data_IF_584727523180
#
_entry.id   IF_584727523180
#
_cell.length_a   1.000
_cell.length_b   1.000
_cell.length_c   1.000
_cell.angle_alpha   90.00
_cell.angle_beta   90.00
_cell.angle_gamma   90.00
#
_symmetry.space_group_name_H-M   'P 1'
#
loop_
_entity.id
_entity.type
_entity.pdbx_description
1 polymer ?
#
# COMPACT_ATOMS: atom_id res chain seq x y z
N UNK A 1 -46.31 -31.16 -19.59
CA UNK A 1 -46.33 -31.33 -17.92
C UNK A 1 -45.54 -31.16 -17.17
N UNK A 2 -44.18 -30.80 -17.19
CA UNK A 2 -42.97 -31.30 -16.70
C UNK A 2 -42.50 -30.37 -15.81
N UNK A 3 -42.96 -28.60 -16.21
CA UNK A 3 -41.81 -27.20 -15.84
C UNK A 3 -42.19 -26.78 -14.71
N UNK A 4 -43.19 -27.01 -14.04
CA UNK A 4 -43.42 -26.72 -13.01
C UNK A 4 -42.81 -26.90 -11.59
N UNK A 5 -42.49 -28.23 -11.58
CA UNK A 5 -42.07 -29.08 -9.88
C UNK A 5 -40.26 -28.84 -9.74
N UNK A 6 -39.60 -28.08 -11.21
CA UNK A 6 -38.00 -27.89 -11.13
C UNK A 6 -38.03 -26.55 -10.35
N UNK A 7 -39.18 -25.76 -10.52
CA UNK A 7 -38.88 -24.48 -10.44
C UNK A 7 -38.92 -24.18 -8.42
N UNK A 8 -39.58 -24.64 -7.79
CA UNK A 8 -39.61 -24.71 -6.90
C UNK A 8 -38.12 -25.56 -5.61
N UNK A 9 -38.26 -26.16 -6.05
CA UNK A 9 -36.61 -26.81 -5.82
C UNK A 9 -35.11 -25.88 -5.94
N UNK A 10 -35.29 -25.04 -7.13
CA UNK A 10 -34.58 -23.67 -7.40
C UNK A 10 -34.42 -22.48 -6.73
N UNK A 11 -35.63 -22.42 -5.53
CA UNK A 11 -35.59 -20.92 -5.04
C UNK A 11 -35.33 -21.65 -3.53
N UNK A 12 -35.59 -23.14 -2.74
CA UNK A 12 -35.31 -23.36 -1.30
C UNK A 12 -33.61 -23.36 -1.35
N UNK A 13 -33.17 -24.01 -2.12
CA UNK A 13 -31.56 -24.29 -2.39
C UNK A 13 -30.95 -22.84 -2.40
N UNK A 14 -31.13 -21.94 -2.90
CA UNK A 14 -30.69 -20.53 -3.56
C UNK A 14 -30.95 -19.79 -1.57
N UNK A 15 -31.77 -19.94 -1.29
CA UNK A 15 -32.23 -19.55 0.25
C UNK A 15 -31.29 -20.21 1.22
N UNK A 16 -30.82 -21.34 1.12
CA UNK A 16 -29.87 -22.43 2.33
C UNK A 16 -28.51 -21.75 1.52
N UNK A 17 -27.91 -21.77 0.61
CA UNK A 17 -26.76 -21.24 0.16
C UNK A 17 -26.66 -19.84 0.70
N UNK A 18 -27.91 -18.98 0.74
CA UNK A 18 -27.25 -17.17 1.08
C UNK A 18 -27.26 -17.41 2.46
N UNK A 19 -27.67 -18.46 3.24
CA UNK A 19 -27.71 -18.09 5.25
C UNK A 19 -25.98 -19.14 5.07
N UNK A 20 -25.19 -19.95 4.71
CA UNK A 20 -24.51 -20.62 4.25
C UNK A 20 -23.15 -19.40 3.51
N UNK A 21 -23.48 -18.16 3.06
CA UNK A 21 -22.52 -17.66 2.41
C UNK A 21 -22.58 -16.74 3.42
N UNK A 22 -23.57 -16.28 4.07
CA UNK A 22 -23.42 -15.55 5.71
C UNK A 22 -22.66 -15.46 6.65
N UNK A 23 -23.17 -16.90 7.43
CA UNK A 23 -22.54 -17.42 7.71
C UNK A 23 -20.86 -17.24 7.80
N UNK A 24 -20.81 -17.65 6.89
CA UNK A 24 -18.82 -18.25 6.30
C UNK A 24 -18.52 -16.29 6.13
N UNK A 25 -19.00 -16.05 5.86
CA UNK A 25 -18.38 -14.39 5.51
C UNK A 25 -18.35 -13.55 6.90
N UNK A 26 -19.41 -13.83 7.87
CA UNK A 26 -19.71 -13.50 9.55
C UNK A 26 -18.29 -13.92 10.32
N UNK A 27 -17.91 -15.31 10.07
CA UNK A 27 -17.11 -15.89 10.46
C UNK A 27 -15.32 -15.41 10.22
N UNK A 28 -15.37 -15.11 8.70
CA UNK A 28 -14.30 -14.45 8.43
C UNK A 28 -14.19 -13.27 8.45
N UNK A 29 -15.48 -12.29 8.39
CA UNK A 29 -14.98 -10.98 9.30
C UNK A 29 -14.74 -11.21 10.93
N UNK A 30 -15.91 -12.07 11.41
CA UNK A 30 -14.80 -11.92 13.60
C UNK A 30 -13.33 -12.35 13.22
N UNK A 31 -12.62 -12.97 12.21
CA UNK A 31 -11.50 -13.70 12.27
C UNK A 31 -10.25 -12.81 12.35
N UNK A 32 -10.94 -11.57 10.76
CA UNK A 32 -10.23 -10.88 11.02
C UNK A 32 -10.19 -9.60 11.80
N UNK A 33 -11.29 -9.37 13.01
CA UNK A 33 -11.28 -8.33 13.90
C UNK A 33 -10.32 -9.00 14.60
N UNK A 34 -10.33 -10.32 15.31
CA UNK A 34 -9.60 -11.45 16.02
C UNK A 34 -8.07 -10.74 15.83
N UNK A 35 -7.75 -11.52 14.22
CA UNK A 35 -6.52 -10.91 14.04
C UNK A 35 -5.62 -9.30 13.89
N UNK A 36 -7.07 -8.80 13.93
CA UNK A 36 -6.08 -7.26 13.46
C UNK A 36 -6.30 -6.83 14.83
N UNK A 37 -7.22 -7.40 16.19
CA UNK A 37 -6.76 -6.95 17.46
C UNK A 37 -5.66 -7.38 18.37
N UNK A 38 -4.50 -8.35 17.71
CA UNK A 38 -3.64 -9.55 17.82
C UNK A 38 -2.61 -8.51 17.42
N UNK A 39 -2.93 -8.11 16.14
CA UNK A 39 -1.61 -7.32 15.13
C UNK A 39 -1.80 -5.63 16.04
N UNK A 40 -2.65 -5.12 16.78
CA UNK A 40 -2.94 -3.93 17.07
C UNK A 40 -1.93 -4.09 18.60
N UNK A 41 -2.37 -5.11 19.23
CA UNK A 41 -1.66 -5.16 20.48
C UNK A 41 -0.29 -5.43 19.90
N UNK A 42 0.78 -6.37 19.29
CA UNK A 42 1.84 -6.43 18.76
C UNK A 42 2.54 -5.48 18.60
N UNK A 43 1.97 -4.53 17.63
CA UNK A 43 2.52 -3.56 17.15
C UNK A 43 2.49 -2.32 18.40
N UNK A 44 1.51 -2.63 19.15
CA UNK A 44 1.41 -1.05 20.29
C UNK A 44 2.21 -1.37 21.52
N UNK A 45 2.93 -3.09 21.83
CA UNK A 45 3.74 -3.41 22.55
C UNK A 45 5.08 -2.48 21.78
N UNK A 46 5.49 -3.33 20.69
CA UNK A 46 6.42 -2.88 19.84
C UNK A 46 7.06 -1.82 20.06
N UNK A 47 5.60 -0.88 19.72
CA UNK A 47 5.75 1.12 19.49
C UNK A 47 6.49 1.34 21.01
N UNK A 48 5.81 0.74 21.81
CA UNK A 48 6.12 1.37 23.58
C UNK A 48 7.76 1.06 24.02
N UNK A 49 8.25 -0.31 23.54
CA UNK A 49 9.52 -0.69 23.06
C UNK A 49 10.61 -0.08 22.29
N UNK A 50 10.21 0.50 21.37
CA UNK A 50 10.84 1.16 20.19
C UNK A 50 10.72 2.71 20.91
N UNK A 51 9.72 3.10 21.59
CA UNK A 51 9.81 4.29 21.87
C UNK A 51 10.77 4.76 23.35
N UNK A 52 10.52 3.86 24.00
CA UNK A 52 11.70 3.38 24.95
C UNK A 52 13.47 4.02 24.74
N UNK A 53 13.45 2.73 23.71
CA UNK A 53 14.99 2.81 23.33
C UNK A 53 15.55 4.11 22.42
N UNK A 54 14.43 4.83 21.55
CA UNK A 54 13.94 5.76 21.06
C UNK A 54 14.86 7.37 22.23
N UNK A 55 13.88 6.99 22.89
CA UNK A 55 14.37 8.35 24.00
C UNK A 55 15.22 8.09 24.66
N UNK A 56 15.59 7.20 25.13
CA UNK A 56 16.98 6.75 25.39
C UNK A 56 18.41 7.33 24.68
N UNK A 57 18.01 6.74 23.58
CA UNK A 57 18.99 6.87 22.72
C UNK A 57 19.49 8.50 21.26
N UNK A 58 18.35 9.29 22.10
CA UNK A 58 17.26 10.16 20.57
C UNK A 58 19.15 10.89 20.44
N UNK A 59 19.95 11.60 21.67
CA UNK A 59 20.82 12.93 21.33
C UNK A 59 22.00 11.90 20.72
N UNK A 60 22.61 10.54 20.92
CA UNK A 60 23.98 10.15 20.61
C UNK A 60 23.53 9.37 19.11
N UNK A 61 21.62 8.64 18.79
CA UNK A 61 21.90 8.22 17.71
C UNK A 61 21.45 9.26 16.80
N UNK A 62 20.91 10.75 16.98
CA UNK A 62 20.41 11.92 16.42
C UNK A 62 22.59 12.34 15.30
N UNK A 63 23.30 12.30 16.41
CA UNK A 63 24.78 12.54 15.77
C UNK A 63 25.08 11.95 14.80
N UNK A 64 25.04 10.20 14.93
CA UNK A 64 26.24 9.38 13.92
C UNK A 64 25.02 9.24 12.83
N UNK A 65 23.81 9.05 13.42
CA UNK A 65 22.41 8.73 12.39
C UNK A 65 22.63 10.29 10.99
N UNK A 66 22.55 11.69 11.76
CA UNK A 66 22.95 12.60 10.60
C UNK A 66 24.42 12.52 9.75
N UNK A 67 25.15 12.15 10.44
CA UNK A 67 26.63 11.76 9.80
C UNK A 67 26.71 11.13 8.61
N UNK A 68 25.90 9.62 9.04
CA UNK A 68 25.92 8.81 7.80
C UNK A 68 24.73 9.29 6.76
N UNK A 69 23.76 9.86 7.07
CA UNK A 69 23.05 10.08 6.09
C UNK A 69 23.26 11.25 4.97
N UNK A 70 24.08 12.11 5.64
CA UNK A 70 24.87 13.44 5.03
C UNK A 70 25.62 12.90 3.76
N UNK A 71 26.43 11.98 4.17
CA UNK A 71 27.59 11.15 3.07
C UNK A 71 26.67 9.94 2.13
N UNK A 72 25.69 9.40 2.48
CA UNK A 72 24.36 8.67 1.67
C UNK A 72 23.89 9.54 0.63
N UNK A 73 23.62 10.59 1.53
CA UNK A 73 22.92 11.54 0.36
C UNK A 73 23.69 11.78 -0.67
N UNK A 74 24.83 12.23 -0.24
CA UNK A 74 25.90 12.99 -1.27
C UNK A 74 26.03 11.61 -3.06
N UNK A 75 26.99 10.92 -1.96
CA UNK A 75 27.07 9.67 -2.90
C UNK A 75 25.66 8.95 -3.64
N UNK A 76 24.35 8.57 -3.24
CA UNK A 76 23.68 8.34 -3.46
C UNK A 76 22.77 9.08 -4.23
N UNK A 77 22.49 10.19 -4.02
CA UNK A 77 21.94 11.37 -4.93
C UNK A 77 22.25 11.52 -5.80
N UNK A 78 23.52 11.66 -6.07
CA UNK A 78 24.33 12.19 -7.73
C UNK A 78 23.90 10.69 -8.36
N UNK A 79 24.28 9.36 -7.98
CA UNK A 79 23.72 7.92 -8.50
C UNK A 79 22.39 8.29 -8.91
N UNK A 80 21.32 8.34 -7.92
CA UNK A 80 19.96 8.37 -7.99
C UNK A 80 19.66 9.35 -9.22
N UNK A 81 19.75 10.63 -8.75
CA UNK A 81 19.56 11.63 -10.21
C UNK A 81 19.96 11.03 -11.55
N UNK A 82 21.44 10.92 -11.69
CA UNK A 82 21.69 10.36 -12.91
C UNK A 82 20.61 8.95 -13.57
N UNK A 83 20.42 7.82 -12.69
CA UNK A 83 20.00 6.71 -13.60
C UNK A 83 18.05 6.93 -13.27
N UNK A 84 17.76 8.21 -12.33
CA UNK A 84 17.00 8.31 -12.44
C UNK A 84 16.44 9.56 -14.06
N UNK A 85 16.83 10.39 -14.57
CA UNK A 85 16.91 11.02 -15.41
C UNK A 85 16.76 9.98 -16.80
N UNK A 86 17.76 9.24 -16.90
CA UNK A 86 18.17 8.42 -18.14
C UNK A 86 17.10 7.23 -18.27
N UNK A 87 16.07 7.04 -17.25
CA UNK A 87 14.89 5.61 -16.65
C UNK A 87 13.82 6.81 -16.48
N UNK A 88 13.73 7.79 -16.71
CA UNK A 88 12.15 8.24 -16.14
C UNK A 88 11.20 8.22 -17.23
N UNK A 89 11.09 7.84 -18.41
CA UNK A 89 10.40 7.89 -19.22
C UNK A 89 9.66 6.11 -18.68
N UNK A 90 10.85 5.20 -18.23
CA UNK A 90 10.36 3.68 -18.00
C UNK A 90 9.72 4.00 -16.65
N UNK A 91 9.95 4.40 -16.09
CA UNK A 91 9.09 4.74 -14.23
C UNK A 91 7.95 5.28 -14.33
N UNK A 92 7.76 6.25 -15.28
CA UNK A 92 6.59 6.95 -15.52
C UNK A 92 5.61 6.27 -16.16
N UNK A 93 6.18 5.25 -17.03
CA UNK A 93 5.41 4.34 -17.95
C UNK A 93 4.75 3.46 -16.95
N UNK A 94 5.42 2.79 -15.80
CA UNK A 94 5.15 1.59 -14.92
C UNK A 94 4.41 2.32 -13.83
N UNK A 95 4.34 3.84 -13.58
CA UNK A 95 3.46 4.32 -12.58
C UNK A 95 1.83 4.29 -13.80
N UNK A 96 2.29 4.68 -14.87
CA UNK A 96 0.54 4.93 -15.27
C UNK A 96 0.38 3.41 -15.37
N UNK A 97 0.82 2.68 -15.75
CA UNK A 97 0.41 1.06 -16.53
C UNK A 97 -0.13 0.80 -14.99
N UNK A 98 0.08 0.94 -13.41
CA UNK A 98 -0.81 0.94 -12.21
C UNK A 98 -1.87 1.26 -11.86
N UNK A 99 -1.81 2.88 -12.80
CA UNK A 99 -3.30 3.59 -12.91
C UNK A 99 -4.02 3.14 -13.62
N UNK A 100 -3.81 2.15 -14.70
CA UNK A 100 -4.79 1.79 -15.81
C UNK A 100 -5.08 0.80 -15.19
N UNK A 101 -4.76 -0.57 -14.35
CA UNK A 101 -4.65 -1.44 -13.86
C UNK A 101 -5.90 -1.37 -12.65
N UNK A 102 -5.97 -0.03 -11.66
CA UNK A 102 -6.49 0.09 -11.22
C UNK A 102 -8.12 0.94 -11.44
N UNK A 103 -7.69 1.62 -12.35
CA UNK A 103 -8.74 2.16 -13.40
C UNK A 103 -10.01 0.85 -14.17
N UNK A 104 -8.85 -0.36 -14.73
CA UNK A 104 -9.63 -1.16 -15.31
C UNK A 104 -10.55 -2.34 -13.76
N UNK A 105 -9.93 -2.22 -12.75
CA UNK A 105 -10.33 -2.96 -11.82
C UNK A 105 -11.36 -2.08 -11.52
N UNK A 106 -11.63 -0.90 -11.25
CA UNK A 106 -13.05 0.02 -11.11
C UNK A 106 -13.80 0.04 -11.96
N UNK A 107 -13.44 -0.50 -13.05
CA UNK A 107 -14.67 -0.76 -14.49
C UNK A 107 -15.29 -1.54 -14.00
N UNK A 108 -14.76 -2.83 -13.88
CA UNK A 108 -14.75 -4.26 -13.88
C UNK A 108 -15.31 -4.28 -12.11
N UNK A 109 -15.55 -3.76 -11.20
CA UNK A 109 -16.07 -3.76 -9.92
C UNK A 109 -17.10 -3.00 -10.15
N UNK A 110 -17.56 -1.95 -10.88
CA UNK A 110 -18.56 -1.21 -11.14
C UNK A 110 -19.83 -2.16 -12.09
N UNK A 111 -19.17 -2.83 -12.97
CA UNK A 111 -20.11 -3.94 -13.57
C UNK A 111 -20.60 -5.03 -12.83
N UNK A 112 -19.99 -5.57 -11.89
CA UNK A 112 -20.50 -6.20 -10.82
C UNK A 112 -20.83 -5.71 -10.11
N UNK A 113 -21.98 -4.48 -9.64
CA UNK A 113 -22.82 -3.80 -8.86
C UNK A 113 -21.94 -3.23 -7.42
N UNK A 114 -20.56 -3.48 -7.97
CA UNK A 114 -19.81 -3.24 -6.29
C UNK A 114 -19.57 -1.36 -6.50
N UNK A 115 -20.17 -0.66 -6.56
CA UNK A 115 -19.99 0.87 -7.25
C UNK A 115 -19.59 1.50 -6.14
N UNK A 116 -19.33 0.87 -4.63
CA UNK A 116 -18.24 1.83 -3.76
C UNK A 116 -16.70 1.36 -3.50
N UNK A 117 -16.70 -0.12 -4.29
CA UNK A 117 -15.33 -0.45 -4.42
C UNK A 117 -14.62 0.77 -5.73
N UNK A 118 -15.77 0.37 -6.96
CA UNK A 118 -15.07 1.14 -8.28
C UNK A 118 -14.92 2.41 -7.74
N UNK A 119 -15.90 3.25 -7.25
CA UNK A 119 -14.73 4.45 -6.72
C UNK A 119 -13.71 4.91 -5.81
N UNK A 120 -13.69 3.68 -4.56
CA UNK A 120 -11.95 3.68 -4.53
C UNK A 120 -10.95 3.31 -5.49
N UNK A 121 -11.03 2.75 -6.25
CA UNK A 121 -9.88 2.22 -7.43
C UNK A 121 -10.15 3.05 -8.14
N UNK A 122 -10.90 4.40 -9.30
CA UNK A 122 -10.86 5.00 -9.73
C UNK A 122 -10.19 6.38 -8.99
N UNK A 123 -10.31 6.54 -7.47
CA UNK A 123 -9.61 7.77 -6.77
C UNK A 123 -8.10 6.78 -6.41
N UNK A 124 -7.99 5.75 -6.59
CA UNK A 124 -6.20 4.92 -6.81
C UNK A 124 -5.72 5.76 -8.32
N UNK A 125 -6.30 5.52 -8.99
CA UNK A 125 -6.04 5.59 -10.43
C UNK A 125 -5.73 6.64 -10.70
N UNK A 126 -6.80 7.97 -10.25
CA UNK A 126 -6.15 9.60 -10.39
C UNK A 126 -5.32 9.95 -9.64
N UNK A 127 -4.89 9.18 -8.48
CA UNK A 127 -3.70 9.71 -7.51
C UNK A 127 -2.38 9.40 -8.27
N UNK A 128 -2.40 8.23 -8.59
CA UNK A 128 -1.30 7.63 -9.52
C UNK A 128 -1.18 8.09 -10.74
N UNK A 129 -1.99 8.83 -11.43
CA UNK A 129 -1.11 9.37 -12.44
C UNK A 129 -1.35 10.75 -12.29
N UNK A 130 -1.97 11.41 -10.68
CA UNK A 130 -1.07 12.95 -10.38
C UNK A 130 0.53 12.43 -10.20
N UNK A 131 0.48 11.39 -9.81
CA UNK A 131 1.95 11.33 -9.14
C UNK A 131 2.77 11.11 -10.51
N UNK A 132 2.47 10.19 -11.31
CA UNK A 132 2.72 9.86 -12.56
C UNK A 132 3.29 11.78 -13.51
N UNK A 133 2.24 11.91 -13.89
CA UNK A 133 2.44 13.83 -14.16
C UNK A 133 3.76 14.66 -13.43
N UNK A 134 3.42 14.35 -12.15
CA UNK A 134 4.34 15.33 -11.04
C UNK A 134 5.16 14.62 -11.13
N UNK A 135 5.93 13.51 -11.42
CA UNK A 135 7.35 12.97 -11.19
C UNK A 135 7.72 13.34 -13.09
N UNK A 136 6.87 13.27 -13.70
CA UNK A 136 7.54 13.66 -15.27
C UNK A 136 7.51 15.38 -15.21
N UNK A 137 6.89 16.06 -14.59
CA UNK A 137 7.33 17.57 -14.63
C UNK A 137 8.49 17.90 -14.05
N UNK A 138 8.66 17.56 -12.80
CA UNK A 138 9.58 18.04 -11.61
C UNK A 138 11.19 17.30 -11.67
N UNK A 139 11.13 16.11 -11.95
CA UNK A 139 12.47 15.42 -11.91
C UNK A 139 12.95 15.06 -10.56
N UNK A 140 13.79 14.22 -10.20
CA UNK A 140 14.00 13.78 -8.87
C UNK A 140 14.41 15.00 -7.92
N UNK A 141 15.64 15.90 -8.28
CA UNK A 141 15.74 16.57 -7.09
C UNK A 141 14.35 17.72 -6.77
N UNK A 142 12.76 18.03 -7.59
CA UNK A 142 11.86 18.65 -7.60
C UNK A 142 11.16 18.02 -6.55
N UNK A 143 11.02 16.83 -6.64
CA UNK A 143 10.42 15.55 -5.89
C UNK A 143 11.25 15.51 -4.46
N UNK A 144 12.75 15.18 -4.47
CA UNK A 144 12.84 15.47 -3.05
C UNK A 144 12.78 16.60 -2.04
N UNK A 145 13.10 17.78 -2.72
CA UNK A 145 12.88 19.07 -1.83
C UNK A 145 11.23 19.00 -1.22
N UNK A 146 10.01 18.75 -2.50
CA UNK A 146 8.78 18.51 -1.73
C UNK A 146 9.18 17.01 -0.90
N UNK A 147 9.43 16.17 -0.80
CA UNK A 147 9.46 15.31 0.08
C UNK A 147 10.53 15.44 1.58
N UNK A 148 11.55 16.58 1.13
CA UNK A 148 12.03 17.11 2.60
C UNK A 148 10.99 18.02 3.36
N UNK A 149 10.10 18.76 2.41
CA UNK A 149 9.24 19.63 3.33
C UNK A 149 8.02 19.03 3.27
N UNK A 150 7.49 17.98 2.94
CA UNK A 150 6.39 17.03 3.94
C UNK A 150 6.68 16.50 5.38
N UNK A 151 8.21 16.00 5.21
CA UNK A 151 8.90 15.50 6.60
C UNK A 151 8.74 16.27 7.66
N UNK A 152 9.19 18.00 7.14
CA UNK A 152 9.27 18.90 8.07
C UNK A 152 7.91 19.21 8.14
N UNK A 153 6.88 19.48 7.63
CA UNK A 153 5.38 20.01 7.86
C UNK A 153 4.54 19.21 8.47
N UNK A 154 5.00 17.32 7.60
CA UNK A 154 3.88 16.51 8.33
C UNK A 154 4.65 15.03 8.55
N UNK A 155 5.51 15.37 10.05
CA UNK A 155 6.17 14.32 9.98
C UNK A 155 5.45 12.64 10.67
N UNK A 156 4.51 12.71 11.04
CA UNK A 156 3.47 11.73 11.03
C UNK A 156 3.10 10.59 9.62
N UNK A 157 2.83 11.73 8.91
CA UNK A 157 2.68 11.19 7.38
C UNK A 157 4.20 10.65 6.65
N UNK A 158 5.10 11.12 6.68
CA UNK A 158 6.28 10.84 6.17
C UNK A 158 6.50 9.79 7.11
N UNK A 159 6.69 9.70 8.19
CA UNK A 159 7.26 8.34 9.04
C UNK A 159 6.21 7.48 8.81
N UNK A 160 5.44 7.43 8.82
CA UNK A 160 4.09 6.69 8.53
C UNK A 160 3.83 5.77 7.09
N UNK A 161 4.54 6.69 6.24
CA UNK A 161 4.65 6.46 4.85
C UNK A 161 5.63 5.64 4.43
N UNK A 162 7.07 6.03 5.12
CA UNK A 162 8.19 5.48 5.22
C UNK A 162 8.25 3.88 6.06
N UNK A 163 7.10 3.82 6.63
CA UNK A 163 6.74 2.32 7.44
C UNK A 163 6.06 1.50 6.54
N UNK A 164 5.36 1.95 5.54
CA UNK A 164 4.55 1.38 5.05
C UNK A 164 5.26 0.89 3.17
N UNK A 165 6.16 1.94 2.70
CA UNK A 165 7.22 1.35 2.22
C UNK A 165 8.40 0.56 2.30
N UNK A 166 8.96 0.78 3.19
CA UNK A 166 9.67 -0.38 4.71
C UNK A 166 8.75 -1.83 4.55
N UNK A 167 7.80 -2.03 4.88
CA UNK A 167 7.18 -3.51 5.25
C UNK A 167 7.26 -3.77 3.77
N UNK A 168 6.49 -3.25 2.46
CA UNK A 168 6.00 -3.62 1.29
C UNK A 168 8.08 -3.80 0.74
N UNK A 169 8.92 -3.29 0.90
CA UNK A 169 9.98 -3.97 0.29
C UNK A 169 10.81 -5.16 1.15
N UNK A 170 10.36 -4.93 2.09
CA UNK A 170 10.56 -6.03 3.21
C UNK A 170 10.07 -7.47 2.77
N UNK A 171 8.93 -7.36 2.62
CA UNK A 171 7.82 -8.30 1.72
C UNK A 171 8.23 -9.17 0.66
N UNK A 172 8.45 -7.97 0.07
CA UNK A 172 9.51 -8.49 -1.67
C UNK A 172 10.40 -8.91 -1.66
N UNK A 173 11.72 -8.53 -0.56
CA UNK A 173 12.77 -9.32 -0.05
C UNK A 173 12.93 -10.57 0.50
N UNK A 174 12.17 -11.03 1.21
CA UNK A 174 11.49 -11.93 1.81
C UNK A 174 11.21 -13.22 1.05
N UNK A 175 10.44 -12.10 -0.06
CA UNK A 175 9.40 -13.58 -0.75
C UNK A 175 10.44 -13.74 -2.08
N UNK A 176 11.78 -13.03 -2.35
CA UNK A 176 12.20 -13.58 -3.85
C UNK A 176 13.64 -14.58 -3.40
N UNK A 177 13.59 -14.72 -1.86
CA UNK A 177 14.42 -16.03 -1.08
C UNK A 177 13.63 -17.06 -1.28
N UNK A 178 12.57 -17.14 -1.19
CA UNK A 178 11.55 -18.51 -1.93
C UNK A 178 11.67 -18.95 -2.96
N UNK A 179 12.17 -18.04 -3.94
CA UNK A 179 12.00 -19.03 -5.11
C UNK A 179 13.62 -19.40 -5.91
N UNK A 180 14.31 -19.92 -4.43
CA UNK A 180 15.33 -20.76 -4.90
C UNK A 180 15.55 -22.21 -4.12
N UNK A 181 14.50 -23.22 -4.72
CA UNK A 181 14.43 -24.56 -3.90
C UNK A 181 14.39 -25.37 -5.25
#
# INVERSE_FOLDING_TARGET
MANDYNRYNKDKDRNQKKEELKDAAKDTAQDLKNKANEVQQEVKERAEDVREKVAERTSEAREQVQARVDDAKREAGARAEQGFEQNKGQVVSQISSVAHAFRRAGEQLREENQGELAGYAERIADQVERVSSYIEGKGLRGIASDLESLARQRPGLFVGGALVVGLVTARFLRSSSSSRS
#
